data_IF_544887629404
#
_entry.id   IF_544887629404
#
_cell.length_a   1.000
_cell.length_b   1.000
_cell.length_c   1.000
_cell.angle_alpha   90.00
_cell.angle_beta   90.00
_cell.angle_gamma   90.00
#
_symmetry.space_group_name_H-M   'P 1'
#
loop_
_entity.id
_entity.type
_entity.pdbx_description
1 polymer ?
#
# COMPACT_ATOMS: atom_id res chain seq x y z
N UNK A 1 -8.94 -26.42 16.68
CA UNK A 1 -9.18 -25.94 15.75
C UNK A 1 -7.94 -24.59 15.50
N UNK A 2 -6.73 -24.98 15.47
CA UNK A 2 -5.92 -23.64 15.28
C UNK A 2 -5.60 -24.01 13.77
N UNK A 3 -5.33 -25.00 12.96
CA UNK A 3 -5.63 -25.65 11.45
C UNK A 3 -5.77 -24.69 10.71
N UNK A 4 -7.28 -23.86 10.70
CA UNK A 4 -7.38 -23.49 9.79
C UNK A 4 -6.83 -22.28 9.43
N UNK A 5 -6.20 -21.01 10.17
CA UNK A 5 -5.26 -19.81 10.12
C UNK A 5 -3.98 -20.13 9.50
N UNK A 6 -3.45 -20.27 9.90
CA UNK A 6 -2.18 -21.07 9.21
C UNK A 6 -2.26 -21.41 7.64
N UNK A 7 -3.41 -22.18 7.53
CA UNK A 7 -3.32 -22.68 6.03
C UNK A 7 -3.87 -21.42 5.29
N UNK A 8 -5.04 -20.46 5.91
CA UNK A 8 -4.97 -19.54 5.36
C UNK A 8 -3.57 -18.05 4.99
N UNK A 9 -3.37 -18.06 5.83
CA UNK A 9 -2.14 -17.35 5.92
C UNK A 9 -1.01 -17.86 4.91
N UNK A 10 -0.62 -19.09 4.01
CA UNK A 10 0.25 -19.41 3.24
C UNK A 10 -0.52 -19.54 2.12
N UNK A 11 -1.83 -19.76 1.75
CA UNK A 11 -2.20 -19.61 0.80
C UNK A 11 -2.63 -18.14 -0.06
N UNK A 12 -2.77 -17.17 0.98
CA UNK A 12 -2.29 -15.44 0.77
C UNK A 12 -0.86 -15.22 0.36
N UNK A 13 -0.17 -16.33 1.12
CA UNK A 13 1.44 -15.60 0.87
C UNK A 13 1.80 -16.08 -0.52
N UNK A 14 1.34 -17.45 -0.60
CA UNK A 14 1.50 -18.15 -2.50
C UNK A 14 0.66 -17.14 -2.91
N UNK A 15 -0.32 -16.57 -2.80
CA UNK A 15 -0.92 -15.74 -4.06
C UNK A 15 -0.43 -13.84 -4.08
N UNK A 16 0.18 -14.01 -3.05
CA UNK A 16 0.96 -12.91 -3.13
C UNK A 16 2.13 -12.70 -4.15
N UNK A 17 2.81 -13.85 -4.09
CA UNK A 17 4.30 -14.01 -4.35
C UNK A 17 3.87 -14.34 -5.98
N UNK A 18 3.04 -14.87 -6.35
CA UNK A 18 2.13 -15.48 -7.73
C UNK A 18 1.85 -14.05 -8.35
N UNK A 19 1.60 -13.02 -7.84
CA UNK A 19 0.75 -12.04 -8.46
C UNK A 19 2.18 -11.18 -8.33
N UNK A 20 3.34 -11.19 -7.73
CA UNK A 20 4.32 -10.30 -7.68
C UNK A 20 5.25 -10.98 -9.55
N UNK A 21 4.91 -12.51 -9.66
CA UNK A 21 5.77 -13.04 -10.32
C UNK A 21 4.58 -13.96 -11.54
N UNK A 22 4.39 -13.31 -12.47
CA UNK A 22 3.40 -13.17 -13.46
C UNK A 22 3.55 -14.74 -14.46
N UNK A 23 4.89 -14.52 -15.00
CA UNK A 23 5.37 -15.79 -16.20
C UNK A 23 7.18 -15.79 -15.97
N UNK A 24 7.73 -17.11 -15.64
CA UNK A 24 8.49 -17.09 -15.96
C UNK A 24 8.96 -18.65 -16.72
N UNK A 25 9.79 -17.53 -18.20
CA UNK A 25 9.66 -18.57 -18.95
C UNK A 25 11.12 -19.82 -18.96
N UNK A 26 10.37 -20.92 -19.55
CA UNK A 26 11.29 -22.36 -19.43
C UNK A 26 12.42 -22.18 -19.48
N UNK A 27 13.58 -22.39 -19.05
CA UNK A 27 14.71 -22.78 -18.45
C UNK A 27 15.44 -21.57 -18.74
N UNK A 28 14.75 -20.52 -17.59
CA UNK A 28 15.77 -19.43 -17.32
C UNK A 28 15.91 -19.55 -15.94
N UNK A 29 15.76 -20.27 -15.42
CA UNK A 29 15.80 -20.70 -13.85
C UNK A 29 14.73 -20.30 -13.28
N UNK A 30 15.35 -20.42 -11.14
CA UNK A 30 13.93 -19.39 -10.65
C UNK A 30 13.91 -18.23 -10.68
N UNK A 31 12.63 -17.29 -10.06
CA UNK A 31 12.52 -15.94 -10.22
C UNK A 31 13.28 -15.20 -9.34
N UNK A 32 14.61 -13.95 -9.66
CA UNK A 32 15.29 -13.59 -8.50
C UNK A 32 14.25 -13.30 -7.28
N UNK A 33 15.12 -13.30 -5.79
CA UNK A 33 14.35 -13.22 -5.08
C UNK A 33 13.31 -12.13 -4.76
N UNK A 34 14.29 -10.85 -5.09
CA UNK A 34 13.42 -9.34 -4.74
C UNK A 34 12.56 -9.28 -6.20
N UNK A 35 11.73 -9.83 -7.32
CA UNK A 35 10.95 -10.06 -7.77
C UNK A 35 9.82 -9.52 -7.72
N UNK A 36 9.41 -8.31 -7.91
CA UNK A 36 8.09 -7.24 -7.52
C UNK A 36 8.20 -6.70 -6.10
N UNK A 37 9.00 -6.83 -5.39
CA UNK A 37 9.47 -5.87 -4.22
C UNK A 37 10.35 -4.27 -4.72
N UNK A 38 10.94 -4.46 -5.68
CA UNK A 38 11.77 -2.94 -5.94
C UNK A 38 10.86 -2.13 -6.72
N UNK A 39 11.11 -0.70 -6.49
CA UNK A 39 10.44 0.42 -7.60
C UNK A 39 11.08 1.48 -7.47
N UNK A 40 11.45 1.85 -8.41
CA UNK A 40 11.62 3.36 -8.95
C UNK A 40 11.46 4.16 -7.73
N UNK A 41 12.33 4.85 -7.57
CA UNK A 41 11.44 5.97 -5.85
C UNK A 41 10.81 6.95 -7.24
N UNK A 42 11.39 7.60 -8.01
CA UNK A 42 11.28 8.84 -9.00
C UNK A 42 9.83 8.48 -10.10
N UNK A 43 9.81 7.19 -10.69
CA UNK A 43 8.73 6.99 -11.35
C UNK A 43 7.47 6.32 -10.66
N UNK A 44 8.13 5.72 -9.39
CA UNK A 44 6.67 4.87 -8.97
C UNK A 44 6.24 3.16 -9.89
N UNK A 45 7.49 3.39 -11.11
CA UNK A 45 7.83 2.34 -11.88
C UNK A 45 8.14 0.60 -11.11
N UNK A 46 7.74 -0.29 -11.35
CA UNK A 46 8.64 -1.79 -11.16
C UNK A 46 9.76 -1.59 -11.88
N UNK A 47 10.85 -2.61 -10.64
CA UNK A 47 12.43 -2.44 -11.30
C UNK A 47 12.04 -4.09 -11.94
N UNK A 48 13.13 -4.27 -12.88
CA UNK A 48 13.20 -5.66 -13.41
C UNK A 48 13.95 -6.24 -13.47
N UNK A 49 14.51 -7.45 -13.43
CA UNK A 49 16.24 -7.74 -13.00
C UNK A 49 16.80 -8.35 -14.90
N UNK A 50 17.82 -7.54 -14.22
CA UNK A 50 18.83 -8.33 -15.45
C UNK A 50 20.04 -9.58 -15.27
N UNK A 51 20.13 -10.08 -16.08
CA UNK A 51 21.14 -10.98 -15.09
C UNK A 51 22.57 -11.35 -15.94
N UNK A 52 22.95 -10.53 -17.09
CA UNK A 52 23.68 -10.17 -17.57
C UNK A 52 24.13 -9.32 -17.95
N UNK A 53 25.58 -8.82 -17.07
CA UNK A 53 26.17 -7.32 -17.48
C UNK A 53 26.97 -7.83 -18.27
N UNK A 54 27.98 -7.40 -19.19
CA UNK A 54 28.85 -7.47 -20.04
C UNK A 54 29.63 -8.93 -19.94
N UNK A 55 29.34 -10.35 -20.52
CA UNK A 55 29.51 -11.18 -20.62
C UNK A 55 29.74 -11.88 -18.51
N UNK A 56 29.64 -10.97 -17.48
CA UNK A 56 29.20 -11.64 -16.55
C UNK A 56 27.71 -11.77 -15.77
N UNK A 57 27.58 -12.97 -15.24
CA UNK A 57 26.35 -13.55 -14.67
C UNK A 57 25.98 -12.02 -13.39
N UNK A 58 25.84 -11.43 -13.14
CA UNK A 58 25.52 -10.29 -12.02
C UNK A 58 23.72 -9.81 -12.57
N UNK A 59 23.23 -10.25 -11.41
CA UNK A 59 21.66 -10.25 -11.59
C UNK A 59 21.85 -8.50 -11.10
N UNK A 60 21.13 -7.79 -11.89
CA UNK A 60 20.83 -6.27 -11.74
C UNK A 60 19.40 -5.89 -11.91
N UNK A 61 18.74 -5.17 -11.11
CA UNK A 61 17.40 -4.04 -11.09
C UNK A 61 17.55 -2.95 -11.69
N UNK A 62 17.02 -2.88 -13.07
CA UNK A 62 17.11 -1.69 -13.66
C UNK A 62 15.10 -1.22 -13.42
N UNK A 63 15.14 0.40 -13.45
CA UNK A 63 13.98 0.81 -13.80
C UNK A 63 13.33 0.25 -15.00
N UNK A 64 12.12 -0.22 -14.97
CA UNK A 64 11.33 -0.42 -16.05
C UNK A 64 10.84 0.47 -16.95
N UNK A 65 10.42 1.96 -16.37
CA UNK A 65 10.09 3.03 -17.14
C UNK A 65 11.49 3.82 -17.99
N UNK A 66 12.85 4.08 -17.49
CA UNK A 66 13.43 4.11 -18.23
C UNK A 66 13.81 3.27 -19.84
N UNK A 67 13.31 2.46 -19.49
CA UNK A 67 13.79 1.12 -20.63
C UNK A 67 12.96 0.96 -21.59
N UNK A 68 11.69 2.05 -21.49
CA UNK A 68 11.25 2.02 -22.21
C UNK A 68 11.00 3.02 -23.40
N UNK A 69 10.47 2.52 -25.11
CA UNK A 69 10.69 3.02 -25.61
C UNK A 69 9.96 4.15 -26.25
N UNK A 70 10.52 5.79 -26.06
CA UNK A 70 11.86 6.05 -26.32
C UNK A 70 12.06 6.32 -24.75
N UNK A 71 13.59 5.36 -25.04
CA UNK A 71 14.25 5.82 -23.34
C UNK A 71 14.47 6.99 -22.88
N UNK A 72 14.35 7.36 -21.88
CA UNK A 72 14.29 8.36 -20.59
C UNK A 72 12.88 9.32 -20.50
N UNK A 73 12.18 8.91 -21.45
CA UNK A 73 10.93 9.38 -21.34
C UNK A 73 9.71 9.40 -20.57
N UNK A 74 9.70 8.17 -20.00
CA UNK A 74 8.75 8.34 -18.80
C UNK A 74 9.38 8.45 -17.39
N UNK A 75 10.65 7.87 -17.23
CA UNK A 75 11.38 8.06 -16.02
C UNK A 75 12.86 8.96 -16.59
N UNK A 76 13.36 9.79 -16.12
CA UNK A 76 14.65 10.60 -16.36
C UNK A 76 15.67 10.21 -16.13
N UNK A 77 15.58 9.44 -15.07
CA UNK A 77 16.96 8.59 -14.26
C UNK A 77 17.12 7.21 -14.44
N UNK A 78 18.26 6.46 -15.09
CA UNK A 78 18.17 5.00 -15.28
C UNK A 78 18.66 4.61 -13.62
N UNK A 79 17.76 4.45 -12.82
CA UNK A 79 18.25 3.68 -11.38
C UNK A 79 18.51 2.01 -11.63
N UNK A 80 19.90 1.89 -11.07
CA UNK A 80 20.13 0.82 -11.30
C UNK A 80 20.81 0.16 -9.73
N UNK A 81 20.95 -0.97 -9.25
CA UNK A 81 21.11 -1.88 -7.94
C UNK A 81 21.15 -3.35 -8.37
N UNK A 82 22.35 -3.51 -8.06
CA UNK A 82 22.93 -5.13 -8.12
C UNK A 82 22.28 -6.30 -6.84
N UNK A 83 21.53 -6.78 -7.11
CA UNK A 83 20.84 -7.67 -6.05
C UNK A 83 21.40 -8.24 -4.99
N UNK A 84 22.95 -8.48 -4.85
CA UNK A 84 23.47 -8.69 -3.58
C UNK A 84 23.47 -8.18 -2.86
N UNK A 85 23.62 -6.55 -3.16
CA UNK A 85 23.84 -5.45 -2.49
C UNK A 85 22.29 -5.42 -1.93
N UNK A 86 21.42 -5.33 -2.52
CA UNK A 86 19.68 -5.28 -1.70
C UNK A 86 19.65 -6.37 -0.69
N UNK A 87 19.60 -7.38 -1.09
CA UNK A 87 20.08 -8.44 -0.20
C UNK A 87 20.49 -8.53 1.12
N UNK A 88 22.38 -8.05 0.95
CA UNK A 88 23.08 -7.33 2.06
C UNK A 88 22.22 -6.44 2.54
N UNK A 89 21.79 -5.28 2.15
CA UNK A 89 21.29 -4.28 3.27
C UNK A 89 19.87 -4.96 4.28
N UNK A 90 19.03 -5.59 2.98
CA UNK A 90 17.93 -5.89 3.47
C UNK A 90 17.94 -6.75 5.14
N UNK A 91 18.98 -8.37 4.57
CA UNK A 91 20.03 -8.69 5.56
C UNK A 91 20.30 -7.73 6.82
N UNK A 92 21.41 -6.92 6.62
CA UNK A 92 21.44 -6.43 8.02
C UNK A 92 20.59 -5.52 8.93
N UNK A 93 19.66 -5.01 8.28
CA UNK A 93 18.78 -4.22 8.61
C UNK A 93 17.23 -5.48 9.25
N UNK A 94 17.12 -6.24 8.61
CA UNK A 94 16.31 -7.67 9.54
C UNK A 94 17.28 -8.12 10.73
N UNK A 95 18.39 -8.22 10.83
CA UNK A 95 18.89 -8.82 11.89
C UNK A 95 19.41 -7.77 12.65
N UNK A 96 19.35 -6.47 12.78
CA UNK A 96 19.12 -5.80 13.62
C UNK A 96 18.13 -5.38 14.29
N UNK A 97 16.92 -5.28 13.56
CA UNK A 97 15.35 -5.19 13.68
C UNK A 97 15.27 -6.00 14.58
N UNK A 98 15.59 -7.56 14.38
CA UNK A 98 15.33 -8.62 15.14
C UNK A 98 16.06 -8.63 16.46
N UNK A 99 17.41 -8.46 16.27
CA UNK A 99 18.30 -8.27 18.02
C UNK A 99 17.41 -7.21 19.45
N UNK A 100 17.13 -6.28 18.28
CA UNK A 100 16.77 -5.14 19.21
C UNK A 100 15.22 -5.41 19.69
N UNK A 101 14.27 -6.42 19.21
CA UNK A 101 13.13 -6.93 19.42
C UNK A 101 13.33 -8.07 20.44
N UNK A 102 14.44 -8.28 20.15
CA UNK A 102 14.28 -9.97 21.18
C UNK A 102 15.25 -9.17 22.31
N UNK A 103 16.00 -8.22 22.63
CA UNK A 103 16.61 -7.83 23.77
C UNK A 103 15.71 -6.59 24.76
N UNK A 104 14.78 -6.01 23.88
CA UNK A 104 13.14 -5.32 24.94
C UNK A 104 12.43 -5.46 23.73
N UNK A 105 11.61 -6.45 24.15
CA UNK A 105 10.25 -6.38 23.24
C UNK A 105 9.26 -5.45 23.79
N UNK A 106 9.28 -5.30 25.27
CA UNK A 106 8.22 -4.22 25.47
C UNK A 106 8.50 -2.73 25.43
N UNK A 107 10.29 -2.85 24.83
CA UNK A 107 10.80 -1.16 23.94
C UNK A 107 10.36 -0.79 23.14
N UNK A 108 10.69 -2.27 21.95
CA UNK A 108 10.33 -2.33 20.88
C UNK A 108 8.58 -2.06 20.27
N UNK A 109 8.27 -2.87 21.12
CA UNK A 109 6.48 -2.35 21.00
C UNK A 109 6.20 -0.68 20.88
N UNK A 110 6.07 -0.13 22.09
CA UNK A 110 6.37 0.82 22.35
C UNK A 110 6.89 1.87 21.21
N UNK A 111 8.25 1.31 20.78
CA UNK A 111 8.69 2.83 19.65
C UNK A 111 8.14 2.29 18.71
N UNK A 112 7.63 1.17 18.09
CA UNK A 112 6.73 0.69 16.76
C UNK A 112 5.44 1.82 16.79
N UNK A 113 5.08 1.74 18.39
CA UNK A 113 3.19 2.10 18.36
C UNK A 113 3.39 3.43 18.24
N UNK A 114 4.56 4.01 19.29
CA UNK A 114 4.98 5.56 18.88
C UNK A 114 5.09 5.87 17.65
N UNK A 115 5.95 5.24 16.59
CA UNK A 115 5.85 5.69 15.37
C UNK A 115 4.95 5.88 14.84
N UNK A 116 4.08 4.81 14.68
CA UNK A 116 2.68 4.82 14.35
C UNK A 116 1.72 5.84 14.63
N UNK A 117 1.38 6.28 15.77
CA UNK A 117 0.74 6.45 16.35
C UNK A 117 0.44 8.13 16.04
N UNK A 118 1.86 8.71 16.34
CA UNK A 118 2.11 10.42 15.83
C UNK A 118 2.25 10.83 14.81
N UNK A 119 2.08 9.91 13.40
CA UNK A 119 1.68 10.36 11.90
C UNK A 119 0.51 9.94 11.82
N UNK A 120 -0.06 8.33 12.03
CA UNK A 120 -1.17 8.38 12.00
C UNK A 120 -2.07 8.86 12.26
N UNK A 121 -2.44 9.65 13.93
CA UNK A 121 -3.33 10.00 14.51
C UNK A 121 -3.83 11.28 14.43
N UNK A 122 -2.63 12.13 13.98
CA UNK A 122 -3.12 13.55 13.41
C UNK A 122 -4.20 13.31 11.90
N UNK A 123 -3.54 12.87 11.06
CA UNK A 123 -4.06 12.43 9.91
C UNK A 123 -5.51 11.64 9.81
N UNK A 124 -5.93 10.34 10.54
CA UNK A 124 -6.94 9.76 10.85
C UNK A 124 -7.69 10.88 11.48
N UNK A 125 -7.65 11.44 12.67
CA UNK A 125 -8.28 12.76 13.01
C UNK A 125 -8.93 13.61 12.11
N UNK A 126 -7.75 14.22 11.07
CA UNK A 126 -8.35 15.01 10.14
C UNK A 126 -9.46 14.46 8.99
N UNK A 127 -9.39 12.74 8.84
CA UNK A 127 -10.28 12.03 8.01
C UNK A 127 -11.12 11.60 8.75
N UNK A 128 -12.00 11.58 9.84
CA UNK A 128 -12.63 11.52 10.99
C UNK A 128 -13.64 12.92 10.90
N UNK A 129 -12.84 13.87 10.52
CA UNK A 129 -13.59 15.01 11.28
C UNK A 129 -14.37 15.34 9.64
N UNK A 130 -13.52 14.96 8.82
CA UNK A 130 -13.83 15.28 7.23
C UNK A 130 -14.99 14.41 7.04
N UNK A 131 -14.83 12.60 7.00
CA UNK A 131 -16.12 12.05 6.87
C UNK A 131 -17.43 12.58 8.09
N UNK A 132 -17.49 13.16 8.98
CA UNK A 132 -18.35 13.65 10.07
C UNK A 132 -18.60 14.85 9.38
N UNK A 133 -18.20 15.61 8.95
CA UNK A 133 -18.65 16.86 8.18
C UNK A 133 -19.62 16.56 6.72
N UNK A 134 -19.05 15.57 5.75
CA UNK A 134 -19.22 14.99 4.64
C UNK A 134 -20.96 14.32 5.16
N UNK A 135 -20.37 13.40 6.24
CA UNK A 135 -22.21 12.68 6.44
C UNK A 135 -23.19 13.68 6.64
N UNK A 136 -22.70 14.38 7.32
CA UNK A 136 -23.49 15.56 7.96
C UNK A 136 -24.14 16.29 6.65
N UNK A 137 -23.26 17.11 5.62
CA UNK A 137 -23.86 17.41 4.72
C UNK A 137 -25.09 16.65 3.56
N UNK A 138 -24.83 15.34 3.67
CA UNK A 138 -25.56 14.61 2.92
C UNK A 138 -26.85 14.47 3.56
N UNK A 139 -27.00 14.65 4.84
CA UNK A 139 -28.06 14.82 5.43
C UNK A 139 -28.99 15.84 5.31
N UNK A 140 -27.97 16.90 5.49
CA UNK A 140 -28.71 18.29 5.01
C UNK A 140 -29.51 18.37 3.39
N UNK A 141 -28.49 17.82 2.83
CA UNK A 141 -28.75 17.81 1.18
C UNK A 141 -29.97 17.31 1.01
N UNK A 142 -30.55 15.77 2.05
CA UNK A 142 -31.44 15.30 1.75
C UNK A 142 -32.85 16.07 2.23
N UNK A 143 -32.68 16.70 3.15
CA UNK A 143 -33.72 17.51 3.57
C UNK A 143 -33.78 18.88 2.74
N UNK A 144 -32.84 18.82 2.33
CA UNK A 144 -33.03 20.68 1.33
C UNK A 144 -33.64 20.05 -0.26
N UNK A 145 -33.37 18.64 -0.80
CA UNK A 145 -34.16 18.17 -1.79
C UNK A 145 -35.33 18.08 -1.49
N UNK A 146 -36.09 17.34 -0.06
CA UNK A 146 -37.39 17.45 0.51
C UNK A 146 -37.91 18.61 0.06
N UNK A 147 -37.61 19.55 0.88
CA UNK A 147 -38.14 21.03 0.46
C UNK A 147 -38.04 21.56 -0.85
N UNK A 148 -37.31 21.34 -1.30
CA UNK A 148 -37.38 22.37 -2.86
C UNK A 148 -38.03 21.78 -3.51
N UNK A 149 -38.72 19.84 -3.18
CA UNK A 149 -39.74 19.30 -4.14
C UNK A 149 -40.94 19.59 -3.49
N UNK A 150 -41.35 20.21 -2.54
CA UNK A 150 -42.51 20.37 -1.71
C UNK A 150 -42.62 21.42 -2.36
N UNK A 151 -41.45 23.11 -2.28
CA UNK A 151 -42.12 24.35 -2.53
C UNK A 151 -42.41 24.08 -4.13
N UNK A 152 -41.54 23.46 -5.00
CA UNK A 152 -41.85 23.55 -6.42
C UNK A 152 -43.37 23.16 -6.50
N UNK A 153 -44.13 22.12 -5.80
CA UNK A 153 -45.62 21.44 -5.94
C UNK A 153 -46.41 22.51 -5.51
N UNK A 154 -46.04 23.31 -4.30
CA UNK A 154 -46.83 24.53 -3.87
C UNK A 154 -46.33 25.63 -4.88
N UNK A 155 -46.27 25.69 -5.96
CA UNK A 155 -45.85 26.94 -6.63
C UNK A 155 -45.11 27.78 -5.85
N UNK A 156 -44.24 27.86 -4.90
CA UNK A 156 -43.47 28.75 -4.44
C UNK A 156 -41.85 28.71 -5.16
N UNK A 157 -41.61 27.73 -6.04
CA UNK A 157 -40.30 27.35 -6.77
C UNK A 157 -41.16 27.54 -8.17
N UNK A 158 -40.00 28.11 -8.80
CA UNK A 158 -40.64 27.34 -10.65
C UNK A 158 -39.20 25.75 -10.95
N UNK A 159 -39.94 25.61 -12.09
CA UNK A 159 -39.79 23.97 -12.55
C UNK A 159 -38.42 24.48 -12.75
N UNK A 160 -38.27 25.52 -13.18
CA UNK A 160 -36.47 25.73 -13.97
C UNK A 160 -35.78 26.03 -12.96
N UNK A 161 -35.95 26.30 -11.58
CA UNK A 161 -35.41 26.69 -10.81
C UNK A 161 -35.41 25.15 -9.73
N UNK A 162 -36.36 24.75 -9.86
CA UNK A 162 -36.15 23.34 -9.09
C UNK A 162 -35.29 22.11 -9.91
N UNK A 163 -35.57 22.27 -11.11
CA UNK A 163 -34.66 21.50 -12.17
C UNK A 163 -32.82 21.34 -12.15
N UNK A 164 -32.52 22.90 -11.70
CA UNK A 164 -31.49 23.59 -11.76
C UNK A 164 -30.33 23.13 -10.30
N UNK A 165 -31.49 23.26 -9.22
CA UNK A 165 -31.54 23.27 -7.76
C UNK A 165 -31.81 21.50 -7.60
N UNK A 166 -32.19 20.23 -8.15
CA UNK A 166 -32.35 18.81 -7.54
C UNK A 166 -30.98 18.74 -8.81
N UNK A 167 -30.46 18.60 -9.77
CA UNK A 167 -29.71 18.55 -10.35
C UNK A 167 -27.90 18.94 -9.93
N UNK A 168 -28.14 19.70 -9.11
CA UNK A 168 -27.20 20.63 -8.25
C UNK A 168 -26.88 19.61 -6.89
N UNK A 169 -27.99 19.77 -6.40
CA UNK A 169 -28.07 19.10 -5.14
C UNK A 169 -27.33 17.17 -5.10
N UNK A 170 -28.21 16.81 -6.18
CA UNK A 170 -28.06 15.18 -6.38
C UNK A 170 -26.74 14.72 -7.25
N UNK A 171 -25.94 15.83 -7.49
CA UNK A 171 -24.09 16.20 -7.92
C UNK A 171 -23.17 16.39 -7.07
N UNK A 172 -23.55 17.18 -5.82
CA UNK A 172 -22.90 17.14 -4.47
C UNK A 172 -23.16 15.98 -4.04
N UNK A 173 -24.46 15.37 -3.69
CA UNK A 173 -24.78 14.04 -2.66
C UNK A 173 -24.19 12.88 -3.16
N UNK A 174 -24.42 12.66 -5.36
CA UNK A 174 -23.01 11.47 -5.33
C UNK A 174 -21.44 11.72 -4.71
N UNK A 175 -21.02 13.23 -5.20
CA UNK A 175 -19.50 13.36 -4.76
C UNK A 175 -18.96 13.19 -3.60
N UNK A 176 -20.04 13.73 -2.58
CA UNK A 176 -19.67 13.40 -1.27
C UNK A 176 -19.61 11.86 -0.59
N UNK A 177 -20.95 11.10 -1.61
CA UNK A 177 -21.13 9.65 -1.04
C UNK A 177 -19.95 8.67 -1.60
N UNK A 178 -19.60 9.34 -2.83
CA UNK A 178 -18.25 8.80 -2.67
C UNK A 178 -16.56 9.00 -2.33
N UNK A 179 -16.53 10.18 -1.61
CA UNK A 179 -16.04 10.76 -0.50
C UNK A 179 -15.77 9.99 0.66
N UNK A 180 -17.00 9.70 1.13
CA UNK A 180 -17.56 9.14 2.38
C UNK A 180 -17.00 7.50 2.28
N UNK A 181 -17.23 6.81 1.25
CA UNK A 181 -16.54 5.49 0.99
C UNK A 181 -15.07 5.51 0.73
N UNK A 182 -14.20 6.37 -0.01
CA UNK A 182 -13.27 6.28 0.41
C UNK A 182 -12.79 6.76 1.40
N UNK A 183 -12.93 7.83 2.17
CA UNK A 183 -12.68 8.13 3.77
C UNK A 183 -12.68 6.45 4.85
N UNK A 184 -13.93 6.00 4.37
CA UNK A 184 -13.97 4.87 5.53
C UNK A 184 -12.75 3.87 4.83
N UNK A 185 -12.70 3.87 3.88
CA UNK A 185 -11.86 2.51 3.56
C UNK A 185 -10.46 3.06 3.76
N UNK A 186 -9.85 4.31 3.63
CA UNK A 186 -8.95 4.47 4.43
C UNK A 186 -8.67 4.42 5.94
N UNK A 187 -9.59 5.62 6.58
CA UNK A 187 -9.73 4.81 8.04
C UNK A 187 -9.41 3.09 8.56
N UNK A 188 -10.07 2.39 7.57
CA UNK A 188 -10.36 0.78 7.96
C UNK A 188 -8.56 0.75 7.63
N UNK A 189 -8.23 0.86 6.71
CA UNK A 189 -7.07 0.78 6.52
C UNK A 189 -6.06 0.86 8.07
N UNK A 190 -5.94 2.28 8.04
CA UNK A 190 -5.35 2.38 9.39
C UNK A 190 -5.50 1.70 10.64
N UNK A 191 -6.39 1.25 10.98
CA UNK A 191 -7.28 0.39 12.23
C UNK A 191 -6.37 -1.01 11.86
N UNK A 192 -6.35 -1.37 10.68
CA UNK A 192 -5.61 -2.86 10.54
C UNK A 192 -4.22 -2.95 10.58
N UNK A 193 -3.40 -1.56 10.30
CA UNK A 193 -2.40 -1.27 10.77
C UNK A 193 -2.16 -1.46 12.44
N UNK A 194 -2.88 -1.32 13.20
CA UNK A 194 -2.42 -0.97 15.00
C UNK A 194 -1.82 -2.91 15.09
N UNK A 195 -2.23 -3.75 14.37
CA UNK A 195 -1.90 -5.12 14.91
C UNK A 195 -0.94 -5.52 13.86
N UNK A 196 0.15 -4.67 13.04
CA UNK A 196 1.43 -4.92 12.67
C UNK A 196 2.57 -4.79 13.34
N UNK A 197 2.62 -4.30 14.28
CA UNK A 197 3.49 -4.75 15.40
C UNK A 197 3.78 -6.18 16.39
N UNK A 198 2.38 -6.41 16.55
CA UNK A 198 2.40 -7.75 17.19
C UNK A 198 2.92 -8.61 16.14
N UNK A 199 2.17 -8.61 14.78
CA UNK A 199 2.04 -9.32 13.42
C UNK A 199 3.95 -9.87 13.33
N UNK A 200 4.48 -8.49 13.42
CA UNK A 200 6.03 -8.60 13.06
C UNK A 200 6.81 -9.12 14.17
N UNK A 201 6.99 -9.12 15.02
CA UNK A 201 7.55 -10.16 16.53
C UNK A 201 6.79 -11.54 16.01
N UNK A 202 5.36 -11.57 15.83
CA UNK A 202 5.23 -13.19 15.35
C UNK A 202 6.30 -13.80 14.23
N UNK A 203 6.28 -12.67 13.52
CA UNK A 203 7.35 -12.62 12.24
C UNK A 203 8.70 -13.39 12.87
N UNK A 204 9.35 -12.53 13.24
CA UNK A 204 10.76 -12.62 13.82
C UNK A 204 10.93 -13.60 15.15
N UNK A 205 9.89 -14.15 15.59
CA UNK A 205 9.53 -15.37 16.51
C UNK A 205 9.95 -16.55 15.33
N UNK A 206 9.25 -16.38 14.56
CA UNK A 206 9.06 -17.54 13.36
C UNK A 206 10.30 -17.74 12.71
N UNK A 207 10.84 -16.97 12.65
CA UNK A 207 12.32 -16.98 11.52
C UNK A 207 13.51 -16.46 12.80
N UNK A 208 14.35 -17.98 13.25
CA UNK A 208 15.39 -17.48 13.98
C UNK A 208 16.60 -17.01 12.97
N UNK A 209 17.01 -17.08 11.35
CA UNK A 209 18.14 -16.82 10.94
C UNK A 209 17.90 -16.42 9.88
N UNK A 210 18.74 -14.81 9.40
CA UNK A 210 18.32 -14.02 8.44
C UNK A 210 19.26 -13.88 7.98
N UNK A 211 20.51 -14.63 8.03
CA UNK A 211 21.82 -14.87 7.26
C UNK A 211 21.33 -15.31 5.91
N UNK A 212 20.70 -16.13 5.46
CA UNK A 212 19.69 -16.51 4.14
C UNK A 212 18.07 -16.15 3.90
N UNK A 213 18.56 -14.57 3.25
CA UNK A 213 16.46 -14.25 2.80
C UNK A 213 16.32 -15.35 1.83
N UNK A 214 15.23 -15.98 2.12
CA UNK A 214 14.17 -16.62 1.57
C UNK A 214 12.92 -15.75 1.00
N UNK A 215 12.66 -16.56 -0.47
CA UNK A 215 11.28 -15.32 -1.37
C UNK A 215 10.41 -15.30 -0.28
N UNK A 216 10.20 -16.39 0.45
CA UNK A 216 8.68 -16.10 1.93
C UNK A 216 9.30 -15.36 2.51
N UNK A 217 10.15 -15.22 3.05
CA UNK A 217 10.63 -14.40 4.35
C UNK A 217 10.60 -12.76 3.70
N UNK A 218 11.39 -12.83 2.13
CA UNK A 218 11.21 -11.35 1.68
C UNK A 218 9.46 -10.90 1.69
N UNK A 219 8.90 -11.79 1.13
CA UNK A 219 7.40 -11.54 0.98
C UNK A 219 6.69 -10.99 1.98
N UNK A 220 7.03 -11.63 3.54
CA UNK A 220 6.60 -11.36 4.78
C UNK A 220 6.70 -10.15 5.28
N UNK A 221 8.11 -10.25 5.00
CA UNK A 221 8.53 -8.64 6.12
C UNK A 221 8.46 -7.28 4.73
N UNK A 222 8.49 -7.62 3.71
CA UNK A 222 8.76 -6.31 2.75
C UNK A 222 7.71 -6.13 1.83
N UNK A 223 6.86 -5.43 2.07
CA UNK A 223 6.35 -4.82 1.27
C UNK A 223 6.56 -3.88 0.03
N UNK A 224 7.33 -3.12 0.07
CA UNK A 224 8.41 -2.36 -1.10
C UNK A 224 9.40 -2.13 -0.94
N UNK A 225 10.43 -1.83 -1.33
CA UNK A 225 11.63 -1.39 -1.55
C UNK A 225 11.40 -0.07 -2.46
N UNK A 226 12.11 1.32 -2.58
CA UNK A 226 11.88 2.48 -3.23
C UNK A 226 13.45 2.58 -3.55
N UNK A 227 13.69 2.34 -4.92
CA UNK A 227 15.08 2.67 -4.92
C UNK A 227 15.44 4.08 -5.75
N UNK A 228 16.15 4.93 -4.92
CA UNK A 228 16.61 6.38 -5.32
C UNK A 228 17.82 6.42 -5.31
N UNK A 229 18.70 7.54 -6.39
CA UNK A 229 19.92 7.58 -6.51
C UNK A 229 21.05 7.51 -5.74
#
# INVERSE_FOLDING_TARGET
>A
MEGDGRAQQTFDLVQKIRGNVRRYPDGWGEAAPLTGLLYCADCGGKMYVHRTNNGKRISQYTCSQYSKVPVGKLCTTQHRINEDVVLSLVSEMLKAIAEYAKHDRAEFVRVVQEAQSSQQTAEVKKQRTRLATAKQRVSELEVLLCKIYEDNILGKLSDSRYATLDVQYAKEQAELTAEISALEKAIKSYETHEKDADRFIALIDKYENFDKLTIAMLNEFIEKILVHE
#
